data_IF_748742050764
#
_entry.id   IF_748742050764
#
_cell.length_a   1.000
_cell.length_b   1.000
_cell.length_c   1.000
_cell.angle_alpha   90.00
_cell.angle_beta   90.00
_cell.angle_gamma   90.00
#
_symmetry.space_group_name_H-M   'P 1'
#
loop_
_entity.id
_entity.type
_entity.pdbx_description
1 polymer ?
#
# COMPACT_ATOMS: atom_id res chain seq x y z
N UNK A 1 -40.51 9.75 12.10
CA UNK A 1 -40.10 8.28 12.86
C UNK A 1 -39.22 7.89 11.48
N UNK A 2 -39.84 7.92 10.15
CA UNK A 2 -38.99 7.44 9.15
C UNK A 2 -37.38 8.08 8.68
N UNK A 3 -37.53 9.09 9.02
CA UNK A 3 -35.69 9.65 8.24
C UNK A 3 -34.85 9.24 9.75
N UNK A 4 -35.35 8.51 10.52
CA UNK A 4 -33.92 8.19 11.52
C UNK A 4 -33.91 6.78 10.81
N UNK A 5 -34.99 5.76 10.80
CA UNK A 5 -34.58 4.24 10.25
C UNK A 5 -34.41 4.21 9.14
N UNK A 6 -34.60 5.42 8.03
CA UNK A 6 -33.53 5.16 7.05
C UNK A 6 -32.47 5.15 7.07
N UNK A 7 -31.76 6.08 7.27
CA UNK A 7 -30.34 6.69 7.78
C UNK A 7 -29.76 5.83 8.44
N UNK A 8 -30.35 5.15 9.35
CA UNK A 8 -30.04 3.86 10.13
C UNK A 8 -29.54 2.55 9.15
N UNK A 9 -30.74 2.02 8.89
CA UNK A 9 -30.67 1.33 7.54
C UNK A 9 -29.25 1.70 6.29
N UNK A 10 -29.40 2.77 5.83
CA UNK A 10 -28.57 3.21 4.77
C UNK A 10 -27.12 3.25 5.70
N UNK A 11 -26.81 3.60 7.17
CA UNK A 11 -25.27 3.48 7.66
C UNK A 11 -25.18 2.11 8.05
N UNK A 12 -26.11 0.95 8.14
CA UNK A 12 -25.84 -0.58 8.45
C UNK A 12 -24.94 -0.90 6.89
N UNK A 13 -25.96 -0.37 5.56
CA UNK A 13 -25.60 -0.86 4.42
C UNK A 13 -23.68 -0.42 4.36
N UNK A 14 -23.71 0.90 4.43
CA UNK A 14 -22.73 1.32 4.84
C UNK A 14 -21.45 1.07 4.89
N UNK A 15 -21.57 0.28 6.60
CA UNK A 15 -20.67 -0.42 7.48
C UNK A 15 -20.63 -1.80 6.57
N UNK A 16 -21.30 -2.99 6.37
CA UNK A 16 -21.28 -3.68 5.35
C UNK A 16 -20.29 -3.43 4.27
N UNK A 17 -20.84 -2.50 3.48
CA UNK A 17 -19.73 -2.61 2.52
C UNK A 17 -18.77 -2.03 2.81
N UNK A 18 -18.11 -1.03 3.43
CA UNK A 18 -16.65 -0.46 4.08
C UNK A 18 -15.97 -2.11 4.63
N UNK A 19 -16.94 -2.94 5.20
CA UNK A 19 -16.12 -4.27 6.05
C UNK A 19 -15.47 -4.98 4.35
N UNK A 20 -16.37 -5.49 3.69
CA UNK A 20 -16.06 -5.87 2.35
C UNK A 20 -15.07 -5.38 1.57
N UNK A 21 -14.62 -4.56 1.92
CA UNK A 21 -13.65 -3.25 1.12
C UNK A 21 -12.39 -3.36 1.92
N UNK A 22 -12.80 -3.08 3.46
CA UNK A 22 -11.62 -3.28 4.07
C UNK A 22 -11.08 -4.79 4.18
N UNK A 23 -11.82 -6.19 4.21
CA UNK A 23 -11.49 -7.21 4.36
C UNK A 23 -10.86 -7.48 2.93
N UNK A 24 -11.56 -7.36 1.68
CA UNK A 24 -11.07 -7.41 0.78
C UNK A 24 -9.23 -6.74 0.35
N UNK A 25 -9.05 -5.32 0.83
CA UNK A 25 -8.12 -4.69 0.75
C UNK A 25 -6.82 -4.92 1.68
N UNK A 26 -6.95 -4.91 2.71
CA UNK A 26 -6.60 -5.92 4.17
C UNK A 26 -5.82 -7.44 3.60
N UNK A 27 -6.70 -7.81 3.27
CA UNK A 27 -6.42 -9.60 2.72
C UNK A 27 -5.32 -9.85 1.79
N UNK A 28 -5.18 -8.48 0.72
CA UNK A 28 -4.87 -8.90 -0.65
C UNK A 28 -3.26 -7.92 -0.17
N UNK A 29 -3.05 -6.92 0.50
CA UNK A 29 -2.27 -6.41 0.99
C UNK A 29 -1.09 -7.32 2.01
N UNK A 30 -1.71 -8.01 2.85
CA UNK A 30 -1.01 -9.49 3.93
C UNK A 30 -0.54 -10.27 2.93
N UNK A 31 -1.62 -10.80 1.96
CA UNK A 31 -0.76 -11.89 0.88
C UNK A 31 0.80 -11.10 0.24
N UNK A 32 0.27 -9.95 -0.60
CA UNK A 32 1.42 -8.78 -1.06
C UNK A 32 2.38 -9.37 -0.19
N UNK A 33 2.55 -8.99 1.27
CA UNK A 33 3.74 -8.76 1.93
C UNK A 33 4.27 -9.67 2.68
N UNK A 34 3.12 -10.97 3.06
CA UNK A 34 3.60 -12.66 3.26
C UNK A 34 4.66 -12.92 2.05
N UNK A 35 3.87 -13.01 0.32
CA UNK A 35 4.01 -13.44 -0.69
C UNK A 35 5.81 -12.54 -1.23
N UNK A 36 6.00 -11.71 -0.33
CA UNK A 36 7.71 -10.76 -0.61
C UNK A 36 7.42 -11.15 -2.04
N UNK A 37 6.41 -10.63 -3.22
CA UNK A 37 6.11 -10.31 -4.32
C UNK A 37 7.07 -9.47 -5.00
N UNK A 38 7.96 -9.83 -5.76
CA UNK A 38 9.36 -9.44 -5.81
C UNK A 38 9.72 -8.05 -6.06
N UNK A 39 8.84 -6.73 -5.76
CA UNK A 39 9.04 -5.58 -6.93
C UNK A 39 10.53 -5.12 -5.91
N UNK A 40 10.57 -5.58 -4.88
CA UNK A 40 11.70 -5.19 -4.18
C UNK A 40 12.45 -5.58 -4.66
N UNK A 41 13.09 -6.45 -5.10
CA UNK A 41 13.76 -7.29 -5.67
C UNK A 41 14.84 -7.22 -7.01
N UNK A 42 13.47 -6.72 -7.82
CA UNK A 42 13.60 -5.79 -9.03
C UNK A 42 13.91 -4.12 -8.91
N UNK A 43 13.20 -3.79 -8.47
CA UNK A 43 13.43 -2.40 -7.92
C UNK A 43 15.12 -2.42 -7.15
N UNK A 44 15.46 -2.99 -6.39
CA UNK A 44 16.95 -2.80 -5.56
C UNK A 44 18.10 -2.85 -6.51
N UNK A 45 17.64 -3.69 -7.73
CA UNK A 45 18.46 -3.61 -8.78
C UNK A 45 18.73 -2.56 -9.31
N UNK A 46 17.25 -1.06 -9.39
CA UNK A 46 17.78 -0.53 -10.23
C UNK A 46 18.01 1.10 -9.07
N UNK A 47 17.68 0.73 -8.24
CA UNK A 47 17.89 2.20 -6.69
C UNK A 47 18.32 2.22 -5.09
N UNK A 48 18.79 2.77 -4.94
CA UNK A 48 18.80 2.39 -3.13
C UNK A 48 18.02 1.81 -2.70
N UNK A 49 18.27 0.84 -2.20
CA UNK A 49 17.35 -0.75 -1.80
C UNK A 49 16.47 -0.13 -0.69
N UNK A 50 16.62 0.68 0.27
CA UNK A 50 15.91 1.58 0.65
C UNK A 50 14.24 2.52 -0.13
N UNK A 51 14.85 3.09 -0.89
CA UNK A 51 13.83 3.88 -1.76
C UNK A 51 13.04 2.77 -2.48
N UNK A 52 13.54 2.18 -3.12
CA UNK A 52 13.07 0.40 -3.66
C UNK A 52 11.67 -0.46 -2.73
N UNK A 53 12.09 -0.22 -1.50
CA UNK A 53 11.02 -0.98 -0.40
C UNK A 53 10.10 0.31 -0.25
N UNK A 54 10.27 1.33 -0.61
CA UNK A 54 9.12 2.42 -0.16
C UNK A 54 8.11 2.33 -1.53
N UNK A 55 8.83 2.57 -2.07
CA UNK A 55 8.10 2.82 -3.48
C UNK A 55 7.28 1.21 -4.25
N UNK A 56 7.74 0.07 -3.47
CA UNK A 56 7.51 -1.28 -3.85
C UNK A 56 6.02 -1.37 -3.07
N UNK A 57 6.48 -0.80 -1.60
CA UNK A 57 5.24 -0.88 -0.49
C UNK A 57 4.09 -0.11 -0.67
N UNK A 58 4.49 1.02 -1.60
CA UNK A 58 3.23 2.13 -2.09
C UNK A 58 2.41 1.59 -3.40
N UNK A 59 3.51 0.68 -4.39
CA UNK A 59 3.09 0.60 -5.68
C UNK A 59 1.88 -0.95 -4.84
N UNK A 60 2.37 -1.76 -4.04
CA UNK A 60 1.63 -3.29 -3.52
C UNK A 60 0.14 -2.37 -3.22
N UNK A 61 -0.32 -1.44 -2.50
CA UNK A 61 -1.01 -1.08 -1.88
C UNK A 61 -2.23 -0.47 -2.95
N UNK A 62 -1.45 0.25 -3.70
CA UNK A 62 -2.50 1.02 -5.17
C UNK A 62 -3.25 -0.51 -5.65
N UNK A 63 -2.33 -1.46 -6.20
CA UNK A 63 -3.10 -2.09 -6.62
C UNK A 63 -3.48 -3.14 -5.50
N UNK A 64 -3.62 -3.24 -4.65
CA UNK A 64 -4.33 -3.83 -3.86
C UNK A 64 -5.80 -2.88 -3.43
N UNK A 65 -5.81 -1.77 -3.49
CA UNK A 65 -6.74 -0.72 -3.78
C UNK A 65 -7.61 -0.92 -5.38
N UNK A 66 -6.83 -0.91 -6.47
CA UNK A 66 -7.31 -1.16 -7.53
C UNK A 66 -8.30 -2.96 -7.24
N UNK A 67 -7.77 -3.93 -6.83
CA UNK A 67 -8.61 -5.13 -6.95
C UNK A 67 -9.44 -5.09 -5.83
N UNK A 68 -9.30 -4.43 -4.78
CA UNK A 68 -10.48 -4.20 -3.69
C UNK A 68 -11.70 -3.41 -4.31
N UNK A 69 -11.41 -2.14 -4.76
CA UNK A 69 -12.31 -1.16 -5.34
C UNK A 69 -13.45 -1.78 -6.58
N UNK A 70 -12.27 -2.66 -7.51
CA UNK A 70 -13.29 -3.67 -8.59
C UNK A 70 -14.36 -4.42 -8.09
N UNK A 71 -14.03 -5.13 -6.82
CA UNK A 71 -14.58 -6.38 -6.62
C UNK A 71 -16.11 -5.53 -5.66
N UNK A 72 -15.40 -4.60 -4.89
CA UNK A 72 -16.64 -3.89 -4.52
C UNK A 72 -17.64 -3.40 -5.46
N UNK A 73 -18.74 -3.79 -5.65
CA UNK A 73 -19.87 -2.70 -6.67
C UNK A 73 -19.53 -1.19 -6.28
N UNK A 74 -20.12 -0.93 -5.15
CA UNK A 74 -20.63 0.10 -4.27
C UNK A 74 -19.05 1.26 -4.72
N UNK A 75 -18.10 1.08 -5.12
CA UNK A 75 -16.97 2.05 -5.00
C UNK A 75 -16.42 1.76 -6.42
N UNK A 76 -16.61 0.97 -7.10
CA UNK A 76 -16.51 0.83 -8.61
C UNK A 76 -16.33 1.68 -9.67
N UNK A 77 -17.55 2.80 -9.43
CA UNK A 77 -17.34 3.92 -9.62
C UNK A 77 -15.81 5.09 -9.70
N UNK A 78 -15.49 4.97 -8.53
CA UNK A 78 -14.69 5.75 -8.03
C UNK A 78 -12.87 5.13 -8.25
N UNK A 79 -13.13 4.07 -8.92
CA UNK A 79 -11.95 2.84 -9.03
C UNK A 79 -11.09 3.79 -10.01
N UNK A 80 -11.01 4.59 -10.59
CA UNK A 80 -9.97 5.56 -11.54
C UNK A 80 -10.00 6.68 -10.36
N UNK A 81 -10.55 7.24 -9.75
CA UNK A 81 -9.54 8.58 -8.87
C UNK A 81 -9.16 7.72 -7.37
N UNK A 82 -9.08 6.38 -7.58
CA UNK A 82 -8.38 5.62 -6.52
C UNK A 82 -7.22 5.50 -6.62
N UNK A 83 -7.02 4.89 -7.80
CA UNK A 83 -5.69 4.72 -8.25
C UNK A 83 -5.31 5.79 -8.57
N UNK A 84 -5.08 6.58 -9.53
CA UNK A 84 -4.79 8.20 -10.06
C UNK A 84 -4.31 8.65 -8.51
N UNK A 85 -5.18 8.57 -7.84
CA UNK A 85 -4.95 9.26 -6.23
C UNK A 85 -3.91 8.36 -5.90
N UNK A 86 -3.73 7.00 -6.16
CA UNK A 86 -2.51 6.50 -5.41
C UNK A 86 -1.24 6.81 -6.25
N UNK A 87 -1.46 6.45 -7.27
CA UNK A 87 -0.06 7.11 -8.03
C UNK A 87 0.51 8.23 -8.14
N UNK A 88 -0.40 9.26 -7.82
CA UNK A 88 0.03 10.56 -7.58
C UNK A 88 1.23 11.08 -6.41
N UNK A 89 1.39 10.80 -5.40
CA UNK A 89 2.33 10.33 -4.38
C UNK A 89 3.11 9.79 -4.48
N UNK A 90 3.50 8.36 -5.59
CA UNK A 90 4.32 7.79 -5.91
C UNK A 90 5.92 9.16 -6.41
N UNK A 91 4.92 9.57 -7.40
CA UNK A 91 5.94 10.13 -7.78
C UNK A 91 7.00 11.54 -7.06
N UNK A 92 6.43 11.89 -6.11
CA UNK A 92 6.83 12.71 -4.77
C UNK A 92 7.68 12.24 -4.26
N UNK A 93 7.95 10.47 -4.38
CA UNK A 93 8.83 9.83 -3.37
C UNK A 93 10.25 10.45 -3.35
N UNK A 94 11.07 10.60 -4.56
CA UNK A 94 12.34 11.02 -4.60
C UNK A 94 12.44 12.46 -4.49
N UNK A 95 11.60 13.05 -4.22
CA UNK A 95 10.95 14.41 -3.85
C UNK A 95 11.58 14.64 -2.22
N UNK A 96 10.48 13.40 -1.64
CA UNK A 96 10.79 13.30 0.08
C UNK A 96 12.15 12.89 0.40
N UNK A 97 12.63 12.04 -0.76
CA UNK A 97 13.72 11.99 0.15
C UNK A 97 15.19 13.00 -0.03
N UNK A 98 14.76 13.53 -1.24
CA UNK A 98 15.41 14.93 -0.93
C UNK A 98 15.67 16.14 -0.10
N UNK A 99 14.09 16.28 0.32
CA UNK A 99 13.86 17.51 0.92
C UNK A 99 13.96 17.12 2.67
N UNK A 100 13.43 15.36 2.93
CA UNK A 100 12.52 15.42 4.31
C UNK A 100 13.63 14.86 5.34
N UNK A 101 14.65 14.04 4.43
CA UNK A 101 15.96 13.19 5.79
C UNK A 101 16.95 13.39 5.13
N UNK A 102 17.66 13.93 6.12
CA UNK A 102 18.57 13.69 6.07
C UNK A 102 19.57 13.13 8.11
N UNK A 103 18.64 12.48 8.64
CA UNK A 103 18.70 11.48 9.89
C UNK A 103 19.95 10.21 9.24
N UNK A 104 20.83 10.50 9.51
CA UNK A 104 22.07 9.09 9.44
C UNK A 104 21.74 7.91 10.10
N UNK A 105 20.39 7.85 11.05
CA UNK A 105 20.19 6.63 11.39
C UNK A 105 18.58 6.08 11.22
N UNK A 106 18.30 4.62 11.40
CA UNK A 106 17.62 4.80 10.69
C UNK A 106 17.10 4.69 9.24
N UNK A 107 17.09 3.62 8.40
CA UNK A 107 16.17 2.53 8.22
C UNK A 107 16.69 1.37 7.95
N UNK A 108 17.41 0.66 9.15
CA UNK A 108 17.52 -0.51 8.56
C UNK A 108 16.49 -1.93 9.77
N UNK A 109 15.38 -1.71 8.25
CA UNK A 109 14.05 -2.84 8.64
C UNK A 109 13.44 -2.99 7.24
N UNK A 110 14.40 -4.20 6.60
CA UNK A 110 13.76 -4.50 5.47
C UNK A 110 15.17 -5.38 4.94
N UNK A 111 16.24 -5.24 5.22
CA UNK A 111 17.36 -5.84 4.64
C UNK A 111 17.70 -7.04 5.30
N UNK A 112 17.19 -8.31 5.77
CA UNK A 112 17.71 -9.56 6.49
C UNK A 112 18.91 -10.19 5.45
N UNK A 113 18.55 -10.14 4.27
CA UNK A 113 19.69 -10.48 3.36
C UNK A 113 20.82 -9.83 3.36
N UNK A 114 20.47 -8.54 3.45
CA UNK A 114 22.36 -7.27 3.12
C UNK A 114 23.06 -7.58 4.77
N UNK A 115 22.02 -7.33 5.78
CA UNK A 115 22.47 -7.76 7.33
C UNK A 115 23.39 -9.00 7.10
N UNK A 116 23.02 -10.33 6.63
CA UNK A 116 23.12 -11.61 6.53
C UNK A 116 24.74 -11.78 6.03
N UNK A 117 24.67 -11.67 4.75
CA UNK A 117 25.61 -11.18 4.07
C UNK A 117 26.96 -10.35 4.30
N UNK A 118 26.46 -9.12 4.99
CA UNK A 118 27.78 -8.45 5.81
C UNK A 118 28.06 -9.29 7.32
N UNK A 119 27.42 -9.94 8.08
CA UNK A 119 27.97 -10.87 8.65
C UNK A 119 28.62 -11.92 8.10
N UNK A 120 28.58 -12.32 7.30
CA UNK A 120 28.99 -13.61 6.84
C UNK A 120 30.55 -13.30 6.28
N UNK A 121 30.72 -12.03 5.65
CA UNK A 121 31.75 -11.03 5.44
C UNK A 121 33.22 -10.83 5.89
N UNK A 122 32.92 -10.97 7.77
CA UNK A 122 34.06 -10.78 8.40
C UNK A 122 33.56 -12.10 9.08
#
# INVERSE_FOLDING_TARGET
MEHILEKYFFAQDANLRGFIFGFIHVSITLLGYYTGMSINRFLKIVSKGYIAGIFGASFSHVIADLIASLIDPSIRSMVFGIVIGGIVPLFFIPLFEKYVNKSKTHIVVGDHEDVKKDLESH
#
